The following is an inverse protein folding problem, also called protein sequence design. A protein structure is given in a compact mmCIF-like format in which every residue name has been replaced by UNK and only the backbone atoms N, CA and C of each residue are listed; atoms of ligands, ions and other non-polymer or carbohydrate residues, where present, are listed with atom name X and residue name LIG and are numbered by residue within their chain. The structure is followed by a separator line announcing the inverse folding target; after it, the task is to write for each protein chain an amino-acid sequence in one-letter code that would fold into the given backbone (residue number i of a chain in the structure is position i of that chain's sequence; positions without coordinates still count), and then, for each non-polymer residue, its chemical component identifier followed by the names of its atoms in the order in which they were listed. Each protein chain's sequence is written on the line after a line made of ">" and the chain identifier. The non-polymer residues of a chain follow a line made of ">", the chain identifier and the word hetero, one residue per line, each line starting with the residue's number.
data_IF_220804484591
#
_entry.id   IF_220804484591
#
_cell.length_a   1.000
_cell.length_b   1.000
_cell.length_c   1.000
_cell.angle_alpha   90.00
_cell.angle_beta   90.00
_cell.angle_gamma   90.00
#
_symmetry.space_group_name_H-M   'P 1'
#
loop_
_entity.id
_entity.type
_entity.pdbx_description
1 polymer ?
#
# COMPACT_ATOMS: atom_id res chain seq x y z
N UNK A 1 2.67 54.77 -21.73
CA UNK A 1 3.05 55.65 -22.69
C UNK A 1 4.60 55.11 -23.17
N UNK A 2 5.29 54.80 -22.74
CA UNK A 2 6.91 54.61 -23.22
C UNK A 2 7.31 53.45 -24.22
N UNK A 3 6.41 52.27 -24.10
CA UNK A 3 6.73 51.16 -25.47
C UNK A 3 6.33 51.38 -26.59
N UNK A 4 5.15 52.53 -26.95
CA UNK A 4 5.10 52.81 -28.13
C UNK A 4 5.75 53.89 -28.91
N UNK A 5 6.43 54.76 -28.21
CA UNK A 5 7.52 55.72 -28.63
C UNK A 5 8.91 54.53 -29.26
N UNK A 6 9.06 53.92 -28.68
CA UNK A 6 10.46 52.90 -28.53
C UNK A 6 10.49 52.29 -30.34
N UNK A 7 9.26 51.58 -30.05
CA UNK A 7 8.82 50.79 -31.44
C UNK A 7 8.62 51.53 -32.94
N UNK A 8 8.02 52.79 -32.57
CA UNK A 8 7.90 54.15 -33.55
C UNK A 8 9.30 53.99 -33.79
N UNK A 9 10.50 54.36 -32.95
CA UNK A 9 11.96 54.90 -33.22
C UNK A 9 12.77 53.87 -33.90
N UNK A 10 12.28 52.50 -33.95
CA UNK A 10 13.05 51.52 -34.27
C UNK A 10 12.45 50.84 -35.99
N UNK A 11 10.97 51.39 -35.79
CA UNK A 11 10.85 50.85 -37.39
C UNK A 11 11.36 52.30 -37.79
N UNK A 12 11.70 53.88 -37.49
CA UNK A 12 11.93 54.73 -38.09
C UNK A 12 13.54 54.40 -39.15
N UNK A 13 14.45 54.05 -37.64
CA UNK A 13 15.60 54.00 -38.29
C UNK A 13 15.75 53.11 -39.37
N UNK A 14 14.62 51.63 -39.12
CA UNK A 14 15.08 50.82 -40.46
C UNK A 14 14.21 51.30 -41.68
N UNK A 15 13.84 52.50 -41.64
CA UNK A 15 13.08 53.09 -42.64
C UNK A 15 14.15 54.04 -43.55
N UNK A 16 14.80 54.97 -42.37
CA UNK A 16 15.69 55.72 -43.08
C UNK A 16 17.03 55.03 -43.83
N UNK A 17 17.25 53.66 -42.79
CA UNK A 17 18.57 53.40 -43.31
C UNK A 17 18.14 52.57 -45.11
N UNK A 18 17.06 52.43 -45.45
CA UNK A 18 16.64 52.28 -46.92
C UNK A 18 16.47 53.25 -47.49
N UNK A 19 16.79 54.67 -47.60
CA UNK A 19 16.15 55.69 -47.99
C UNK A 19 16.60 56.22 -49.55
N UNK A 20 18.17 56.06 -49.62
CA UNK A 20 18.64 56.26 -50.71
C UNK A 20 18.62 55.30 -51.71
N UNK A 21 18.08 54.32 -51.54
CA UNK A 21 17.76 52.84 -52.57
C UNK A 21 16.58 52.97 -53.15
N UNK A 22 15.55 53.65 -51.81
CA UNK A 22 14.36 53.56 -52.68
C UNK A 22 13.47 55.11 -53.44
N UNK A 23 14.67 55.90 -52.96
CA UNK A 23 14.42 57.17 -53.56
C UNK A 23 14.68 58.08 -55.08
N UNK A 24 16.51 56.98 -55.08
CA UNK A 24 17.55 58.07 -55.81
C UNK A 24 18.32 56.79 -56.29
N UNK A 25 17.92 55.72 -56.88
CA UNK A 25 18.91 54.91 -57.35
C UNK A 25 18.15 54.18 -58.86
N UNK A 26 18.75 54.23 -59.68
CA UNK A 26 18.17 53.10 -61.29
C UNK A 26 18.76 52.01 -61.04
N UNK A 27 17.47 51.00 -61.27
CA UNK A 27 17.91 49.41 -60.89
C UNK A 27 18.51 48.74 -62.84
N UNK A 28 18.67 49.77 -63.43
CA UNK A 28 18.77 49.29 -64.51
C UNK A 28 20.44 49.40 -64.90
N UNK A 29 20.89 49.82 -64.45
CA UNK A 29 22.47 50.91 -64.13
C UNK A 29 23.17 50.46 -62.54
N UNK A 30 22.75 50.29 -61.80
CA UNK A 30 23.35 50.66 -60.58
C UNK A 30 23.01 49.37 -59.75
N UNK A 31 23.55 49.31 -58.52
CA UNK A 31 22.81 47.87 -57.57
C UNK A 31 22.47 48.77 -56.10
N UNK A 32 21.90 48.75 -55.51
CA UNK A 32 21.53 48.95 -53.81
C UNK A 32 21.82 47.62 -53.46
N UNK A 33 22.96 47.97 -52.15
CA UNK A 33 23.32 46.61 -50.87
C UNK A 33 22.98 46.69 -49.34
N UNK A 34 22.21 46.73 -48.70
CA UNK A 34 21.63 47.29 -47.11
C UNK A 34 21.66 48.34 -47.36
N UNK A 35 20.76 49.08 -48.42
CA UNK A 35 20.64 50.30 -47.46
C UNK A 35 21.75 51.39 -48.84
N UNK A 36 22.43 50.90 -49.17
CA UNK A 36 23.50 52.03 -49.53
C UNK A 36 23.72 51.73 -51.56
N UNK A 37 23.63 52.88 -51.98
CA UNK A 37 23.84 52.77 -53.69
C UNK A 37 25.22 52.87 -54.45
N UNK A 38 25.57 51.33 -55.24
CA UNK A 38 26.60 51.67 -55.92
C UNK A 38 26.90 52.28 -57.48
N UNK A 39 26.48 53.14 -56.98
CA UNK A 39 27.48 54.21 -58.58
C UNK A 39 27.50 53.48 -59.57
N UNK A 40 27.93 53.49 -60.81
CA UNK A 40 27.96 53.41 -61.55
C UNK A 40 28.15 51.59 -62.39
N UNK A 41 27.97 50.88 -61.50
CA UNK A 41 28.04 49.55 -62.09
C UNK A 41 26.79 48.54 -61.62
N UNK A 42 26.11 48.01 -62.41
CA UNK A 42 25.43 47.12 -62.80
C UNK A 42 26.16 45.57 -61.31
N UNK A 43 25.87 45.25 -60.21
CA UNK A 43 25.93 43.84 -60.00
C UNK A 43 25.30 42.95 -59.72
N UNK A 44 25.14 41.77 -59.44
CA UNK A 44 24.36 40.76 -59.16
C UNK A 44 24.30 40.62 -58.32
N UNK A 45 25.25 40.27 -57.07
CA UNK A 45 24.80 40.31 -55.53
C UNK A 45 25.77 41.46 -54.72
N UNK A 46 25.47 41.27 -53.15
CA UNK A 46 25.53 42.31 -52.09
C UNK A 46 26.60 41.27 -51.29
N UNK A 47 27.62 42.13 -50.35
CA UNK A 47 28.11 41.98 -49.62
C UNK A 47 28.26 42.88 -48.50
N UNK A 48 27.43 43.01 -47.72
CA UNK A 48 26.74 43.89 -46.82
C UNK A 48 26.79 45.21 -47.62
N UNK A 49 27.34 46.54 -47.24
CA UNK A 49 27.05 47.30 -48.31
C UNK A 49 27.51 47.70 -49.81
N UNK A 50 28.42 46.28 -50.50
CA UNK A 50 29.28 46.34 -51.08
C UNK A 50 28.12 46.01 -52.84
N UNK A 51 27.82 46.25 -53.73
CA UNK A 51 27.74 45.51 -54.82
C UNK A 51 29.09 44.36 -55.17
N UNK A 52 28.80 43.32 -55.68
CA UNK A 52 29.63 42.72 -56.69
C UNK A 52 29.29 41.81 -57.73
N UNK A 53 30.10 41.42 -58.59
CA UNK A 53 29.28 39.83 -59.59
C UNK A 53 29.85 38.63 -59.10
N UNK A 54 29.02 37.48 -58.89
CA UNK A 54 29.22 36.54 -58.06
C UNK A 54 29.94 35.55 -58.70
N UNK A 55 30.04 36.06 -60.50
CA UNK A 55 30.72 35.08 -61.32
C UNK A 55 32.67 35.76 -61.08
N UNK A 56 32.56 36.59 -60.01
CA UNK A 56 34.11 37.02 -59.85
C UNK A 56 34.80 37.30 -58.52
N UNK A 57 33.87 37.00 -57.64
CA UNK A 57 34.01 37.18 -56.23
C UNK A 57 33.11 36.39 -55.50
N UNK A 58 33.68 36.64 -54.25
CA UNK A 58 32.77 35.52 -53.03
C UNK A 58 32.65 36.66 -52.04
N UNK A 59 31.87 36.87 -51.12
CA UNK A 59 31.01 37.22 -49.72
C UNK A 59 31.10 36.05 -48.50
N UNK A 60 31.98 36.27 -47.83
CA UNK A 60 31.91 35.32 -46.52
C UNK A 60 31.96 36.56 -45.33
N UNK A 61 30.61 36.15 -44.61
CA UNK A 61 30.01 36.56 -43.34
C UNK A 61 30.29 38.69 -43.25
N UNK A 62 30.02 39.28 -44.58
CA UNK A 62 30.21 40.54 -44.68
C UNK A 62 32.08 40.54 -45.61
N UNK A 63 32.83 40.17 -45.75
CA UNK A 63 34.50 40.39 -45.96
C UNK A 63 34.24 39.97 -47.62
N UNK A 64 34.31 40.51 -48.56
CA UNK A 64 34.47 40.67 -49.69
C UNK A 64 36.02 39.59 -50.50
N UNK A 65 35.53 38.97 -51.35
CA UNK A 65 36.97 38.09 -52.19
C UNK A 65 37.31 38.21 -53.41
N UNK A 66 38.03 38.43 -53.77
CA UNK A 66 38.46 37.87 -55.60
C UNK A 66 38.61 37.07 -55.71
N UNK A 67 37.33 36.88 -56.20
CA UNK A 67 37.58 34.98 -56.78
C UNK A 67 36.35 34.03 -56.62
N UNK A 68 36.07 33.09 -57.03
CA UNK A 68 34.92 31.78 -56.63
C UNK A 68 35.72 31.09 -55.63
N UNK A 69 35.22 31.14 -54.51
CA UNK A 69 35.59 30.30 -53.12
C UNK A 69 34.20 29.92 -52.31
N UNK A 70 34.51 28.96 -51.74
CA UNK A 70 33.37 28.63 -50.44
C UNK A 70 33.84 29.74 -49.01
N UNK A 71 33.13 29.44 -48.22
CA UNK A 71 33.10 30.25 -47.25
C UNK A 71 33.15 29.60 -45.79
N UNK A 72 34.27 29.74 -44.74
CA UNK A 72 34.78 29.46 -43.94
C UNK A 72 34.41 30.00 -42.69
N UNK A 73 33.15 30.33 -42.38
CA UNK A 73 32.80 31.65 -41.25
C UNK A 73 33.09 32.92 -42.24
N UNK A 74 34.13 33.76 -41.87
CA UNK A 74 34.38 35.28 -42.26
C UNK A 74 35.70 34.83 -43.50
N UNK A 75 36.23 33.93 -43.62
CA UNK A 75 37.25 33.47 -44.28
C UNK A 75 36.78 32.80 -45.46
N UNK A 76 37.16 33.38 -46.72
CA UNK A 76 37.19 32.15 -48.28
C UNK A 76 38.19 31.07 -48.65
N UNK A 77 37.74 30.01 -48.71
CA UNK A 77 38.47 29.06 -49.36
C UNK A 77 38.31 28.29 -50.60
N UNK A 78 39.24 28.01 -51.37
CA UNK A 78 38.88 26.86 -52.09
C UNK A 78 38.85 25.09 -51.85
N UNK A 79 37.27 25.02 -52.59
CA UNK A 79 37.29 23.53 -52.08
C UNK A 79 37.87 22.66 -52.67
N UNK A 80 38.38 22.71 -53.63
CA UNK A 80 39.62 21.63 -54.03
C UNK A 80 40.71 21.29 -53.66
N UNK A 81 41.05 22.49 -52.66
CA UNK A 81 42.69 22.38 -52.18
C UNK A 81 42.40 22.24 -50.67
N UNK A 82 41.22 22.83 -49.64
CA UNK A 82 41.18 22.95 -48.55
C UNK A 82 39.84 22.67 -48.08
N UNK A 83 39.30 21.95 -46.99
CA UNK A 83 38.23 21.80 -46.06
C UNK A 83 37.82 22.48 -45.16
N UNK A 84 36.84 23.16 -44.86
CA UNK A 84 36.33 24.03 -43.70
C UNK A 84 35.57 23.01 -42.54
N UNK A 85 36.07 23.43 -41.31
CA UNK A 85 35.87 22.60 -40.24
C UNK A 85 35.81 23.49 -39.01
N UNK A 86 34.27 23.65 -38.56
CA UNK A 86 34.24 24.36 -37.83
C UNK A 86 34.21 25.86 -37.63
N UNK A 87 34.58 26.39 -38.41
CA UNK A 87 35.22 27.63 -38.79
C UNK A 87 36.18 27.79 -39.36
N UNK A 88 37.58 26.49 -39.14
CA UNK A 88 39.05 26.70 -39.78
C UNK A 88 39.21 25.89 -40.63
N UNK A 89 40.12 26.61 -41.26
CA UNK A 89 40.36 25.96 -42.82
C UNK A 89 41.48 25.07 -42.55
N UNK A 90 41.27 23.69 -43.06
CA UNK A 90 42.30 22.96 -42.89
C UNK A 90 42.76 23.00 -44.80
N UNK A 91 44.05 22.21 -44.46
CA UNK A 91 44.64 22.11 -46.27
C UNK A 91 44.19 20.46 -46.51
N UNK A 92 44.34 20.52 -48.05
CA UNK A 92 43.63 19.34 -48.17
C UNK A 92 42.12 19.26 -48.46
N UNK A 93 41.41 18.62 -49.84
CA UNK A 93 40.17 18.61 -50.16
C UNK A 93 39.67 17.17 -49.95
N UNK A 94 38.55 17.77 -49.36
CA UNK A 94 37.51 16.23 -49.03
C UNK A 94 38.13 15.36 -48.00
N UNK A 95 38.16 16.40 -46.83
CA UNK A 95 38.94 15.85 -45.62
C UNK A 95 37.47 15.49 -44.32
N UNK A 96 37.47 14.81 -43.71
CA UNK A 96 36.30 14.93 -42.45
C UNK A 96 36.86 15.77 -41.14
N UNK A 97 36.07 16.55 -40.98
CA UNK A 97 36.40 17.00 -39.77
C UNK A 97 36.66 16.34 -38.10
N UNK A 98 37.12 17.07 -37.53
CA UNK A 98 37.39 16.47 -36.01
C UNK A 98 37.83 17.48 -35.39
N UNK A 99 36.28 18.18 -34.62
CA UNK A 99 36.57 19.60 -33.92
C UNK A 99 36.60 20.35 -35.29
N UNK A 100 37.65 21.40 -34.74
CA UNK A 100 38.30 22.61 -36.13
C UNK A 100 39.50 21.93 -37.47
N UNK A 101 39.91 20.11 -37.16
CA UNK A 101 41.08 20.39 -37.79
C UNK A 101 40.11 19.14 -38.69
N UNK A 102 40.46 19.24 -40.19
CA UNK A 102 40.49 17.90 -41.40
C UNK A 102 41.50 17.12 -41.09
N UNK A 103 40.91 16.05 -41.22
CA UNK A 103 41.56 14.68 -41.72
C UNK A 103 41.40 13.82 -42.55
N UNK A 104 42.26 12.56 -42.80
CA UNK A 104 41.93 11.81 -43.58
C UNK A 104 41.17 10.54 -42.78
N UNK A 105 39.97 10.21 -43.03
CA UNK A 105 39.81 8.57 -42.44
C UNK A 105 40.47 7.57 -42.38
N UNK A 106 41.19 7.73 -44.03
CA UNK A 106 42.52 6.12 -44.13
C UNK A 106 43.63 5.97 -43.36
N UNK A 107 43.80 6.93 -42.89
CA UNK A 107 45.31 7.24 -41.50
C UNK A 107 44.87 7.82 -40.60
N UNK A 108 43.83 8.01 -40.04
CA UNK A 108 43.66 8.96 -38.49
C UNK A 108 41.82 8.45 -38.17
N UNK A 109 42.01 8.59 -36.78
CA UNK A 109 40.09 8.15 -36.35
C UNK A 109 39.88 9.16 -35.56
N UNK A 110 38.74 10.19 -35.41
CA UNK A 110 38.62 11.09 -34.68
C UNK A 110 37.42 10.76 -33.66
N UNK A 111 38.33 11.25 -32.22
CA UNK A 111 37.65 10.76 -30.60
C UNK A 111 37.56 11.94 -29.98
N UNK A 112 36.25 12.31 -30.29
CA UNK A 112 35.89 13.46 -29.32
C UNK A 112 36.52 14.39 -29.63
N UNK A 113 37.28 14.93 -30.58
CA UNK A 113 37.01 16.02 -31.66
C UNK A 113 38.93 15.77 -31.36
N UNK A 114 39.67 14.86 -30.83
CA UNK A 114 40.97 14.07 -31.03
C UNK A 114 41.10 13.69 -31.60
N UNK A 115 42.28 13.30 -32.62
CA UNK A 115 42.67 12.79 -33.76
C UNK A 115 44.04 11.66 -32.97
N UNK A 116 43.43 10.54 -33.84
CA UNK A 116 44.22 9.41 -33.02
C UNK A 116 44.83 8.82 -34.78
N UNK A 117 45.90 8.05 -34.82
CA UNK A 117 46.79 7.98 -35.21
C UNK A 117 46.48 6.55 -36.03
N UNK A 118 46.00 6.13 -37.29
CA UNK A 118 45.36 4.78 -37.40
C UNK A 118 44.26 4.66 -37.79
N UNK A 119 43.72 4.29 -39.17
CA UNK A 119 42.53 4.20 -39.57
C UNK A 119 41.68 3.00 -39.43
N UNK A 120 40.03 3.22 -38.73
CA UNK A 120 39.06 2.12 -38.85
C UNK A 120 39.21 1.65 -37.18
N UNK A 121 39.85 2.68 -36.41
CA UNK A 121 40.06 2.59 -34.78
C UNK A 121 38.49 3.30 -33.99
N UNK A 122 38.16 1.93 -33.04
CA UNK A 122 37.03 2.34 -32.00
C UNK A 122 37.41 3.41 -31.21
N UNK A 123 36.60 4.27 -30.65
CA UNK A 123 37.09 5.08 -29.82
C UNK A 123 36.38 4.73 -28.14
N UNK A 124 37.81 4.64 -27.46
CA UNK A 124 37.18 4.96 -25.64
C UNK A 124 37.94 6.30 -25.27
N UNK A 125 36.72 6.47 -25.04
CA UNK A 125 36.74 8.14 -24.81
C UNK A 125 37.33 9.02 -25.67
N UNK A 126 38.72 9.62 -25.71
CA UNK A 126 39.21 10.34 -26.55
C UNK A 126 40.42 9.87 -27.36
N UNK A 127 40.68 8.29 -26.75
CA UNK A 127 41.53 7.70 -27.76
C UNK A 127 40.80 6.56 -28.93
N UNK A 128 41.53 6.36 -29.58
CA UNK A 128 41.27 5.70 -31.10
C UNK A 128 42.35 4.52 -30.67
N UNK A 129 41.56 2.84 -30.73
CA UNK A 129 42.36 1.41 -30.31
C UNK A 129 41.42 0.44 -31.66
N UNK A 130 42.93 -0.59 -31.39
CA UNK A 130 41.95 -1.49 -32.01
C UNK A 130 41.63 -2.77 -30.88
N UNK A 131 39.94 -3.45 -31.10
CA UNK A 131 39.32 -4.12 -30.30
C UNK A 131 39.93 -5.63 -30.41
N UNK A 132 40.85 -5.73 -31.65
CA UNK A 132 41.63 -6.87 -31.46
C UNK A 132 42.83 -7.07 -30.50
N UNK A 133 43.10 -5.90 -30.26
CA UNK A 133 44.46 -6.07 -28.60
C UNK A 133 43.87 -5.44 -27.63
N UNK A 134 43.06 -4.50 -27.61
CA UNK A 134 42.53 -3.56 -26.62
C UNK A 134 40.80 -3.73 -26.17
N UNK A 135 40.53 -3.88 -24.51
CA UNK A 135 39.17 -3.36 -24.53
C UNK A 135 39.10 -2.08 -23.97
N UNK A 136 37.90 -1.18 -24.46
CA UNK A 136 37.48 -0.31 -23.22
C UNK A 136 36.66 -0.31 -22.62
N UNK A 137 37.31 0.05 -21.08
CA UNK A 137 36.00 -0.04 -19.92
C UNK A 137 35.36 1.16 -19.27
N UNK A 138 34.46 1.63 -19.71
CA UNK A 138 34.34 2.93 -18.78
C UNK A 138 35.25 3.90 -19.15
N UNK A 139 35.74 4.37 -19.97
CA UNK A 139 36.64 5.22 -20.86
C UNK A 139 38.69 4.99 -20.77
N UNK A 140 38.66 3.35 -19.84
CA UNK A 140 39.87 3.53 -19.82
C UNK A 140 40.04 2.50 -21.09
N UNK A 141 41.35 2.28 -21.78
CA UNK A 141 41.58 1.41 -22.52
C UNK A 141 42.61 0.27 -21.61
N UNK A 142 42.44 -0.88 -21.88
CA UNK A 142 42.99 -1.75 -21.37
C UNK A 142 43.69 -3.20 -21.96
N UNK A 143 44.79 -3.34 -21.84
CA UNK A 143 45.43 -4.40 -23.08
C UNK A 143 44.79 -5.65 -23.18
N UNK A 144 44.08 -6.24 -23.97
CA UNK A 144 43.89 -7.68 -23.88
C UNK A 144 42.70 -7.81 -24.75
N UNK A 145 42.22 -8.41 -25.57
CA UNK A 145 41.06 -8.52 -25.99
C UNK A 145 39.80 -9.16 -25.75
N UNK A 146 38.91 -8.74 -25.99
CA UNK A 146 37.42 -9.71 -25.53
C UNK A 146 37.30 -9.68 -24.39
N UNK A 147 38.05 -9.00 -23.29
CA UNK A 147 37.77 -8.72 -21.53
C UNK A 147 36.44 -8.08 -22.03
N UNK A 148 36.02 -8.78 -20.72
CA UNK A 148 34.35 -8.47 -19.96
C UNK A 148 34.85 -6.97 -19.16
N UNK A 149 34.29 -6.10 -18.80
CA UNK A 149 34.16 -4.66 -17.86
C UNK A 149 33.44 -4.93 -16.50
N UNK A 150 34.74 -4.85 -15.43
CA UNK A 150 34.31 -4.64 -14.28
C UNK A 150 34.50 -3.81 -13.52
N UNK A 151 33.40 -2.39 -13.69
CA UNK A 151 34.19 -0.84 -13.56
C UNK A 151 35.06 -0.44 -14.60
N UNK A 152 35.59 -0.26 -14.24
CA UNK A 152 37.00 0.54 -15.38
C UNK A 152 38.34 -0.98 -15.20
N UNK A 153 38.48 -1.76 -14.89
CA UNK A 153 39.21 -2.98 -14.63
C UNK A 153 38.40 -4.23 -15.89
N UNK A 154 39.15 -4.15 -16.42
CA UNK A 154 38.82 -5.95 -17.90
C UNK A 154 40.03 -6.69 -16.97
N UNK A 155 38.48 -8.22 -17.41
CA UNK A 155 39.06 -9.25 -17.00
C UNK A 155 38.32 -9.94 -17.71
N UNK A 156 39.12 -11.35 -17.98
CA UNK A 156 38.91 -12.46 -18.59
C UNK A 156 37.32 -13.28 -17.74
N UNK A 157 36.82 -13.64 -18.00
CA UNK A 157 35.25 -14.15 -17.36
C UNK A 157 35.27 -16.13 -16.88
N UNK A 158 36.44 -16.57 -17.42
CA UNK A 158 37.54 -17.61 -17.54
C UNK A 158 38.17 -17.84 -16.08
N UNK A 159 38.40 -16.76 -15.92
CA UNK A 159 39.65 -16.82 -14.28
C UNK A 159 38.69 -15.87 -13.19
N UNK A 160 38.44 -14.70 -13.59
CA UNK A 160 37.55 -13.89 -12.64
C UNK A 160 36.38 -13.92 -12.77
N UNK A 161 35.61 -13.24 -11.73
CA UNK A 161 34.16 -12.84 -11.63
C UNK A 161 33.84 -11.52 -10.73
N UNK A 162 33.29 -10.57 -11.61
CA UNK A 162 32.83 -9.14 -10.92
C UNK A 162 31.42 -8.92 -10.32
N UNK A 163 31.59 -8.54 -9.37
CA UNK A 163 31.20 -8.02 -8.49
C UNK A 163 30.68 -6.89 -7.69
N UNK A 164 29.26 -6.17 -8.05
CA UNK A 164 29.19 -4.69 -7.88
C UNK A 164 30.84 -4.05 -7.71
N UNK A 165 31.39 -4.52 -9.09
CA UNK A 165 32.33 -3.66 -9.68
C UNK A 165 33.89 -3.93 -8.76
N UNK A 166 34.01 -4.90 -7.75
CA UNK A 166 34.71 -5.88 -7.33
C UNK A 166 35.07 -7.10 -8.17
N UNK A 167 36.64 -7.24 -8.67
CA UNK A 167 37.01 -8.81 -9.27
C UNK A 167 37.30 -9.64 -7.93
N UNK A 168 36.64 -10.80 -8.44
CA UNK A 168 36.96 -11.77 -7.88
C UNK A 168 37.66 -12.84 -8.26
N UNK A 169 38.78 -13.52 -7.55
CA UNK A 169 39.50 -15.28 -8.98
C UNK A 169 38.38 -15.82 -8.59
N UNK A 170 38.28 -16.57 -9.79
CA UNK A 170 37.39 -17.58 -10.06
C UNK A 170 36.86 -17.29 -11.08
N UNK A 171 36.22 -17.89 -11.91
CA UNK A 171 34.90 -18.23 -12.74
C UNK A 171 33.97 -18.60 -12.11
N UNK A 172 32.86 -18.10 -12.97
CA UNK A 172 31.29 -18.59 -12.70
C UNK A 172 30.75 -18.94 -10.98
N UNK A 173 31.55 -18.01 -10.43
CA UNK A 173 31.12 -17.51 -9.29
C UNK A 173 30.09 -16.95 -8.59
N UNK A 174 29.02 -17.01 -7.89
CA UNK A 174 28.12 -16.41 -7.95
C UNK A 174 28.28 -15.17 -6.62
N UNK A 175 27.88 -14.32 -7.21
CA UNK A 175 27.83 -12.50 -5.62
C UNK A 175 27.61 -12.78 -4.76
N UNK A 176 27.78 -12.45 -3.80
CA UNK A 176 27.39 -12.29 -2.39
C UNK A 176 27.74 -10.93 -1.67
N UNK A 177 26.72 -9.61 -2.10
CA UNK A 177 27.60 -8.05 -2.15
C UNK A 177 28.70 -8.04 -3.37
N UNK A 178 29.57 -7.31 -2.79
CA UNK A 178 31.48 -7.29 -3.50
C UNK A 178 32.16 -8.77 -3.71
N UNK A 179 31.62 -9.83 -3.21
CA UNK A 179 32.71 -10.95 -3.34
C UNK A 179 31.98 -11.77 -3.98
N UNK A 180 32.72 -12.57 -5.09
CA UNK A 180 32.34 -13.99 -5.68
C UNK A 180 32.61 -14.64 -4.44
N UNK A 181 31.70 -16.16 -4.93
CA UNK A 181 31.81 -17.50 -3.98
C UNK A 181 31.29 -18.47 -4.79
N UNK A 182 31.19 -19.97 -4.55
CA UNK A 182 30.69 -21.08 -5.29
C UNK A 182 30.18 -21.30 -4.19
N UNK A 183 28.64 -21.52 -4.28
CA UNK A 183 27.67 -21.85 -3.82
C UNK A 183 27.64 -23.64 -3.72
N UNK A 184 28.76 -23.93 -3.75
CA UNK A 184 28.65 -25.65 -3.35
C UNK A 184 29.64 -25.80 -2.50
N UNK A 185 30.28 -24.48 -2.46
CA UNK A 185 31.24 -24.98 -0.60
C UNK A 185 30.78 -23.46 0.72
N UNK A 186 29.60 -22.62 -0.10
CA UNK A 186 29.56 -21.36 0.46
C UNK A 186 28.08 -21.10 0.91
N UNK A 187 27.35 -19.99 1.45
CA UNK A 187 26.23 -19.84 1.48
C UNK A 187 26.30 -18.37 1.73
N UNK A 188 25.64 -17.27 0.63
CA UNK A 188 25.63 -16.14 0.78
C UNK A 188 24.22 -15.61 2.32
N UNK A 189 24.33 -14.95 3.32
CA UNK A 189 23.42 -14.76 4.09
C UNK A 189 23.34 -13.36 4.00
N UNK A 190 22.08 -12.44 3.41
CA UNK A 190 22.54 -10.69 3.70
C UNK A 190 23.73 -10.08 2.95
N UNK A 191 24.42 -10.63 2.37
CA UNK A 191 25.94 -9.95 1.82
C UNK A 191 27.07 -10.48 2.17
N UNK A 192 26.63 -11.70 3.62
CA UNK A 192 27.81 -11.98 4.29
C UNK A 192 28.00 -13.50 3.60
N UNK A 193 28.94 -14.18 3.25
CA UNK A 193 29.23 -15.40 3.43
C UNK A 193 29.48 -16.17 4.56
N UNK A 194 29.25 -17.54 4.43
CA UNK A 194 29.14 -18.13 5.52
C UNK A 194 29.77 -19.67 4.77
N UNK A 195 30.67 -20.57 5.62
CA UNK A 195 31.03 -21.58 5.13
C UNK A 195 29.66 -22.47 5.43
N UNK A 196 29.58 -23.65 3.88
CA UNK A 196 28.84 -24.79 4.19
C UNK A 196 27.82 -24.51 2.78
N UNK A 197 27.14 -26.11 2.25
CA UNK A 197 26.54 -25.53 1.49
C UNK A 197 25.34 -25.58 2.01
N UNK A 198 23.99 -25.59 1.28
CA UNK A 198 22.59 -26.10 1.05
C UNK A 198 21.56 -25.06 3.17
N UNK A 199 22.88 -24.13 3.50
CA UNK A 199 22.35 -23.65 5.06
C UNK A 199 20.99 -22.56 4.76
N UNK A 200 20.32 -22.35 5.28
CA UNK A 200 19.86 -21.70 5.74
C UNK A 200 19.89 -20.17 6.02
N UNK A 201 19.25 -18.81 6.07
CA UNK A 201 19.67 -17.93 6.35
C UNK A 201 18.89 -17.51 8.07
N UNK A 202 19.49 -17.29 9.15
CA UNK A 202 18.87 -16.42 10.32
C UNK A 202 19.91 -15.00 10.34
N UNK A 203 19.24 -14.23 9.56
CA UNK A 203 19.83 -12.61 9.45
C UNK A 203 20.93 -12.91 8.87
N UNK A 204 22.17 -12.27 9.01
CA UNK A 204 23.55 -12.34 8.25
C UNK A 204 24.30 -14.03 8.73
N UNK A 205 23.95 -15.00 9.48
CA UNK A 205 24.11 -16.22 9.73
C UNK A 205 23.92 -17.01 8.82
N UNK A 206 24.32 -18.09 8.05
CA UNK A 206 24.38 -19.57 7.97
C UNK A 206 24.25 -20.04 8.87
N UNK A 207 22.86 -21.60 8.81
CA UNK A 207 22.53 -22.25 9.74
C UNK A 207 21.77 -23.59 9.23
N UNK A 208 21.96 -24.53 9.66
CA UNK A 208 22.05 -25.95 8.85
C UNK A 208 20.31 -26.10 9.43
N UNK A 209 19.47 -26.32 9.25
CA UNK A 209 18.09 -26.28 9.79
C UNK A 209 17.71 -27.59 10.86
N UNK A 210 18.88 -28.90 10.27
CA UNK A 210 18.92 -30.48 10.98
C UNK A 210 19.60 -30.03 12.56
N UNK A 211 20.06 -28.73 12.48
CA UNK A 211 20.84 -28.58 13.87
C UNK A 211 19.91 -27.36 14.80
N UNK A 212 19.52 -26.33 13.91
CA UNK A 212 19.18 -25.18 14.16
C UNK A 212 17.61 -24.88 14.17
N UNK A 213 17.21 -23.97 14.60
CA UNK A 213 16.22 -22.95 14.90
C UNK A 213 16.36 -21.96 14.73
N UNK A 214 15.76 -20.88 13.76
CA UNK A 214 16.09 -18.96 13.40
C UNK A 214 14.60 -18.83 13.93
N UNK A 215 14.83 -17.79 15.20
CA UNK A 215 13.94 -17.10 15.93
C UNK A 215 14.29 -15.83 15.90
N UNK A 216 13.81 -15.13 14.79
CA UNK A 216 13.86 -13.25 14.89
C UNK A 216 15.70 -13.09 14.85
N UNK A 217 15.95 -13.74 14.45
CA UNK A 217 17.36 -13.84 13.85
C UNK A 217 18.81 -13.88 14.88
N UNK A 218 18.08 -15.07 15.62
CA UNK A 218 18.98 -15.68 16.68
C UNK A 218 18.63 -17.25 16.84
N UNK A 219 19.70 -17.48 16.51
CA UNK A 219 19.82 -19.13 16.12
C UNK A 219 19.65 -20.27 17.63
N UNK A 220 18.82 -20.91 17.83
CA UNK A 220 18.82 -21.89 18.94
C UNK A 220 18.59 -23.57 18.72
N UNK A 221 19.55 -24.24 19.43
CA UNK A 221 19.75 -25.18 18.79
C UNK A 221 18.89 -26.37 18.91
N UNK A 222 18.57 -27.41 18.03
CA UNK A 222 17.44 -28.29 18.29
C UNK A 222 16.56 -27.90 16.96
N UNK A 223 15.88 -28.98 15.86
CA UNK A 223 15.20 -28.99 14.65
C UNK A 223 14.39 -28.15 15.20
N UNK A 224 13.45 -28.14 14.27
CA UNK A 224 11.29 -27.83 14.41
C UNK A 224 11.19 -27.34 15.64
N UNK A 225 12.06 -25.94 16.17
CA UNK A 225 11.42 -25.55 16.91
C UNK A 225 10.12 -24.55 17.09
N UNK A 226 9.60 -24.31 17.72
CA UNK A 226 8.78 -23.17 17.47
C UNK A 226 9.37 -22.06 18.35
N UNK A 227 9.19 -20.96 17.78
CA UNK A 227 9.22 -19.57 18.03
C UNK A 227 8.76 -18.96 19.60
N UNK A 228 9.63 -18.55 20.37
CA UNK A 228 8.87 -17.47 21.29
C UNK A 228 9.97 -16.26 21.47
N UNK A 229 9.65 -15.36 20.86
CA UNK A 229 9.80 -14.39 20.28
C UNK A 229 11.32 -14.85 20.05
N UNK A 230 12.74 -14.44 20.27
CA UNK A 230 14.12 -14.82 19.70
C UNK A 230 14.45 -15.80 20.04
N UNK A 231 13.78 -17.15 20.94
CA UNK A 231 13.94 -18.31 21.40
C UNK A 231 13.67 -19.32 20.90
N UNK A 232 13.98 -20.29 20.40
CA UNK A 232 13.09 -21.56 20.25
C UNK A 232 12.76 -22.20 21.18
N UNK A 233 11.66 -23.00 21.39
CA UNK A 233 11.74 -24.02 22.67
C UNK A 233 10.32 -25.11 21.73
N UNK A 234 10.66 -26.30 22.61
CA UNK A 234 10.39 -27.58 21.95
C UNK A 234 8.23 -27.47 22.60
N UNK A 235 7.28 -27.72 22.13
CA UNK A 235 5.72 -27.41 22.55
C UNK A 235 5.58 -28.65 23.53
N UNK A 236 6.57 -29.55 23.13
CA UNK A 236 5.82 -30.83 23.60
C UNK A 236 6.61 -30.81 25.74
N UNK A 237 7.50 -30.35 25.43
CA UNK A 237 8.23 -29.54 27.00
C UNK A 237 8.16 -28.44 27.99
N UNK A 238 7.71 -27.04 27.12
CA UNK A 238 7.19 -26.15 27.37
C UNK A 238 6.18 -25.25 27.02
N UNK A 239 5.85 -24.58 27.35
CA UNK A 239 5.01 -23.18 26.51
C UNK A 239 5.36 -22.02 26.41
N UNK A 240 5.04 -21.14 25.77
CA UNK A 240 5.79 -19.93 25.23
C UNK A 240 3.97 -19.07 25.63
N UNK A 241 4.69 -17.97 26.63
CA UNK A 241 3.01 -16.99 27.19
C UNK A 241 3.96 -15.96 27.08
N UNK A 242 3.40 -14.93 26.35
CA UNK A 242 3.96 -13.25 25.99
C UNK A 242 5.33 -13.37 25.66
N UNK A 243 6.25 -14.15 24.87
CA UNK A 243 7.38 -13.93 24.91
C UNK A 243 8.32 -14.86 26.01
N UNK A 244 7.78 -15.48 26.91
CA UNK A 244 8.36 -15.95 28.05
C UNK A 244 8.21 -16.94 27.71
N UNK A 245 9.50 -18.28 28.33
CA UNK A 245 9.18 -20.08 27.55
C UNK A 245 9.33 -20.22 29.26
N UNK A 246 8.04 -21.28 29.32
CA UNK A 246 8.37 -21.91 30.86
C UNK A 246 8.28 -23.36 30.16
N UNK A 247 9.03 -24.00 30.78
CA UNK A 247 9.04 -25.37 31.26
C UNK A 247 8.30 -26.27 31.85
N UNK A 248 7.69 -27.07 31.12
CA UNK A 248 6.96 -28.26 31.84
C UNK A 248 5.89 -28.69 30.30
N UNK A 249 5.77 -29.92 30.45
CA UNK A 249 4.21 -30.60 28.96
C UNK A 249 3.00 -30.47 29.77
N UNK A 250 2.42 -29.98 29.17
CA UNK A 250 0.83 -29.92 29.11
C UNK A 250 0.48 -28.17 29.82
N UNK A 251 1.53 -27.48 30.63
CA UNK A 251 1.71 -26.24 30.42
C UNK A 251 0.64 -25.04 29.46
N UNK A 252 -0.17 -24.40 30.02
CA UNK A 252 -1.11 -23.48 29.56
C UNK A 252 -0.95 -21.87 29.73
N UNK A 253 -1.13 -20.90 28.91
CA UNK A 253 -1.00 -19.56 29.33
C UNK A 253 -2.19 -19.09 29.95
N UNK A 254 -1.64 -18.38 31.14
CA UNK A 254 -2.74 -17.56 31.54
C UNK A 254 -2.28 -16.21 31.07
N UNK A 255 -2.48 -15.04 30.44
CA UNK A 255 -1.94 -14.07 29.90
C UNK A 255 -0.41 -14.34 29.92
N UNK A 256 0.07 -13.24 30.92
CA UNK A 256 1.77 -13.65 31.03
C UNK A 256 2.06 -14.53 31.33
N UNK A 257 1.96 -15.57 32.51
CA UNK A 257 1.74 -16.53 33.33
C UNK A 257 2.19 -17.65 32.75
N UNK A 258 2.36 -18.77 32.54
CA UNK A 258 2.22 -20.04 32.41
C UNK A 258 1.56 -20.98 33.74
N UNK A 259 0.27 -22.08 33.65
CA UNK A 259 -0.43 -22.88 34.73
C UNK A 259 -0.35 -24.48 34.01
N UNK A 260 -0.53 -25.16 35.18
CA UNK A 260 -0.83 -26.44 35.05
C UNK A 260 -2.32 -26.76 35.07
N UNK A 261 -3.06 -26.94 34.01
CA UNK A 261 -4.61 -27.20 33.95
C UNK A 261 -4.94 -28.75 34.74
N UNK A 262 -3.88 -29.71 35.22
CA UNK A 262 -4.47 -30.72 36.41
C UNK A 262 -4.50 -30.00 37.49
N UNK A 263 -3.70 -29.26 37.80
CA UNK A 263 -3.45 -28.09 39.09
C UNK A 263 -4.35 -26.86 39.92
N UNK A 264 -4.17 -26.24 38.59
CA UNK A 264 -4.46 -24.66 38.57
C UNK A 264 -5.58 -24.77 37.49
N UNK A 265 -6.40 -23.35 38.07
CA UNK A 265 -7.43 -23.10 37.01
C UNK A 265 -7.02 -21.42 36.92
N UNK A 266 -7.42 -21.07 35.36
CA UNK A 266 -6.98 -19.78 35.16
C UNK A 266 -8.44 -18.85 34.94
N UNK A 267 -8.16 -17.99 34.99
CA UNK A 267 -9.87 -17.14 34.89
C UNK A 267 -9.25 -15.68 34.01
N UNK A 268 -9.37 -15.07 32.85
CA UNK A 268 -9.42 -13.83 32.35
C UNK A 268 -8.07 -13.30 32.66
N UNK A 269 -7.22 -14.31 32.56
CA UNK A 269 -6.12 -13.63 32.46
C UNK A 269 -4.99 -13.27 33.38
N UNK A 270 -5.64 -12.95 35.01
CA UNK A 270 -5.39 -12.47 35.83
C UNK A 270 -5.23 -13.37 36.96
N UNK A 271 -5.26 -15.04 37.18
CA UNK A 271 -4.95 -15.57 38.16
C UNK A 271 -5.07 -16.75 38.55
N UNK A 272 -3.78 -17.77 38.77
CA UNK A 272 -3.82 -19.46 39.00
C UNK A 272 -4.59 -19.24 40.22
N UNK A 273 -5.45 -20.17 40.67
CA UNK A 273 -5.83 -20.51 41.59
C UNK A 273 -5.50 -21.83 41.62
N UNK A 274 -5.59 -22.26 43.29
CA UNK A 274 -5.49 -23.26 43.51
C UNK A 274 -6.22 -24.71 43.26
N UNK A 275 -6.39 -25.51 42.50
CA UNK A 275 -7.72 -26.20 42.78
C UNK A 275 -7.83 -26.65 41.00
N UNK A 276 -7.81 -27.70 40.53
CA UNK A 276 -8.44 -28.05 39.37
C UNK A 276 -10.44 -28.26 38.93
N UNK A 277 -10.16 -27.35 38.07
CA UNK A 277 -11.84 -28.05 37.45
C UNK A 277 -12.62 -26.94 37.98
N UNK A 278 -11.99 -25.89 38.78
CA UNK A 278 -13.04 -24.85 39.14
C UNK A 278 -13.77 -23.66 38.39
N UNK A 279 -14.69 -23.45 37.94
CA UNK A 279 -14.86 -22.56 37.80
C UNK A 279 -15.10 -20.95 38.02
N UNK A 280 -15.27 -20.27 36.51
CA UNK A 280 -14.63 -19.06 36.46
C UNK A 280 -16.04 -17.69 36.91
N UNK A 281 -15.60 -16.62 37.91
CA UNK A 281 -16.65 -15.85 38.18
C UNK A 281 -16.11 -14.36 37.71
N UNK A 282 -15.91 -13.84 36.84
CA UNK A 282 -14.67 -12.96 36.47
C UNK A 282 -13.35 -13.65 36.37
N UNK A 283 -12.78 -13.15 37.46
CA UNK A 283 -11.51 -13.27 37.23
C UNK A 283 -11.04 -14.39 38.52
N UNK A 284 -12.45 -14.68 39.63
CA UNK A 284 -11.87 -15.57 40.73
C UNK A 284 -13.04 -17.26 40.22
N UNK A 285 -11.57 -17.61 40.53
CA UNK A 285 -12.28 -19.21 40.53
C UNK A 285 -12.92 -19.83 41.60
N UNK A 286 -13.82 -20.50 41.57
CA UNK A 286 -14.52 -21.04 42.51
C UNK A 286 -14.98 -22.53 42.35
N UNK A 287 -15.45 -23.33 43.08
CA UNK A 287 -15.94 -24.52 43.02
C UNK A 287 -17.32 -24.29 43.20
N UNK A 288 -18.17 -24.89 41.76
CA UNK A 288 -19.48 -24.64 41.70
C UNK A 288 -20.15 -25.92 42.30
N UNK A 289 -19.26 -26.74 43.35
CA UNK A 289 -20.27 -27.70 44.19
C UNK A 289 -20.38 -27.03 45.80
N UNK A 290 -20.04 -25.85 45.81
CA UNK A 290 -19.77 -24.70 47.17
C UNK A 290 -20.41 -23.61 47.02
N UNK A 291 -19.87 -22.95 45.79
CA UNK A 291 -20.65 -21.32 45.74
C UNK A 291 -21.50 -21.79 44.57
N UNK A 292 -22.23 -20.31 43.83
CA UNK A 292 -22.73 -20.10 42.82
C UNK A 292 -22.08 -18.22 42.08
N UNK A 293 -22.21 -18.15 41.09
CA UNK A 293 -21.20 -17.29 40.18
C UNK A 293 -22.93 -16.39 39.64
N UNK A 294 -23.04 -15.22 39.95
CA UNK A 294 -24.16 -14.22 39.15
C UNK A 294 -23.12 -13.15 38.22
N UNK A 295 -24.06 -13.02 37.49
CA UNK A 295 -23.28 -12.01 36.14
C UNK A 295 -21.65 -12.00 36.06
N UNK A 296 -21.18 -12.71 36.22
CA UNK A 296 -19.44 -13.19 36.47
C UNK A 296 -18.92 -11.98 36.92
N UNK A 297 -19.77 -11.94 38.40
CA UNK A 297 -19.28 -10.63 39.43
C UNK A 297 -19.29 -11.04 40.53
N UNK A 298 -20.62 -11.86 41.01
CA UNK A 298 -20.88 -11.80 42.61
C UNK A 298 -21.11 -13.32 42.31
N UNK A 299 -20.29 -13.78 43.50
CA UNK A 299 -20.27 -15.24 44.52
C UNK A 299 -20.78 -15.27 45.75
N UNK A 300 -21.38 -16.26 45.59
CA UNK A 300 -22.58 -16.47 46.52
C UNK A 300 -22.18 -17.92 47.60
N UNK A 301 -22.56 -18.11 48.68
CA UNK A 301 -21.88 -19.69 48.98
C UNK A 301 -23.40 -20.33 49.34
N UNK A 302 -23.27 -21.33 48.52
CA UNK A 302 -24.55 -22.10 48.09
C UNK A 302 -24.45 -22.56 46.35
N UNK A 303 -24.02 -24.40 46.49
CA UNK A 303 -23.67 -24.69 45.16
C UNK A 303 -25.18 -24.82 44.34
N UNK A 304 -26.48 -24.87 44.75
CA UNK A 304 -28.01 -25.31 44.26
C UNK A 304 -27.91 -23.85 44.32
N UNK A 305 -28.31 -22.15 44.47
CA UNK A 305 -28.84 -21.41 44.03
C UNK A 305 -28.84 -21.32 42.77
N UNK A 306 -29.78 -20.31 42.61
CA UNK A 306 -30.12 -19.88 41.10
C UNK A 306 -29.81 -18.25 41.10
N UNK A 307 -29.47 -17.55 39.90
CA UNK A 307 -29.40 -15.99 40.11
C UNK A 307 -30.65 -15.74 39.35
N UNK A 308 -31.16 -14.49 39.89
CA UNK A 308 -31.84 -13.64 39.89
C UNK A 308 -31.58 -12.17 39.74
N UNK A 309 -30.95 -11.83 38.53
CA UNK A 309 -29.75 -10.55 38.52
C UNK A 309 -28.70 -10.76 38.88
N UNK A 310 -28.08 -9.73 40.23
CA UNK A 310 -27.10 -9.47 40.69
C UNK A 310 -27.12 -10.58 42.05
N UNK A 311 -28.62 -11.04 42.40
CA UNK A 311 -28.77 -11.45 43.71
C UNK A 311 -28.44 -13.43 43.50
N UNK A 312 -28.90 -14.04 44.90
CA UNK A 312 -29.06 -15.51 44.54
C UNK A 312 -30.99 -16.09 45.29
N UNK A 313 -31.34 -16.96 44.68
CA UNK A 313 -32.45 -17.53 45.59
C UNK A 313 -32.06 -18.91 45.16
N UNK A 314 -32.73 -19.58 46.05
CA UNK A 314 -32.92 -21.42 46.35
C UNK A 314 -34.23 -21.24 45.33
N UNK A 315 -34.26 -22.36 44.37
CA UNK A 315 -34.81 -22.64 43.56
C UNK A 315 -36.45 -23.67 44.25
N UNK A 316 -35.98 -24.55 45.06
CA UNK A 316 -36.68 -25.21 46.47
C UNK A 316 -37.71 -24.63 46.80
N UNK A 317 -37.15 -23.27 47.21
CA UNK A 317 -38.42 -22.25 48.39
C UNK A 317 -38.48 -21.16 47.41
N UNK A 318 -38.04 -20.55 46.48
CA UNK A 318 -38.43 -19.30 45.80
C UNK A 318 -38.10 -19.68 44.17
N UNK A 319 -38.66 -18.62 43.75
CA UNK A 319 -38.77 -18.15 42.23
C UNK A 319 -38.43 -17.01 41.87
N UNK A 320 -37.79 -16.55 40.73
CA UNK A 320 -37.38 -15.24 40.08
C UNK A 320 -38.20 -14.87 38.88
N UNK A 321 -38.81 -13.72 38.95
CA UNK A 321 -39.39 -13.29 37.88
C UNK A 321 -39.13 -11.93 37.47
N UNK A 322 -38.57 -11.17 36.69
CA UNK A 322 -38.41 -10.18 36.18
C UNK A 322 -37.00 -9.84 37.25
N UNK A 323 -36.06 -11.33 37.59
CA UNK A 323 -35.10 -10.29 38.47
C UNK A 323 -35.75 -9.81 40.09
N UNK A 324 -36.98 -10.00 40.39
CA UNK A 324 -37.61 -10.01 41.83
C UNK A 324 -37.45 -11.25 42.30
N UNK A 325 -37.71 -11.37 43.53
CA UNK A 325 -36.97 -12.85 43.89
C UNK A 325 -38.75 -13.38 44.82
N UNK A 326 -39.23 -13.92 44.49
CA UNK A 326 -40.54 -14.24 45.46
C UNK A 326 -40.36 -15.34 45.92
N UNK A 327 -41.02 -15.30 47.45
CA UNK A 327 -41.36 -16.11 48.46
C UNK A 327 -42.19 -17.65 47.99
N UNK A 328 -41.79 -18.43 47.73
CA UNK A 328 -42.66 -19.92 47.29
C UNK A 328 -41.99 -20.02 46.11
N UNK A 329 -42.26 -21.22 45.60
CA UNK A 329 -42.03 -22.51 44.39
C UNK A 329 -43.34 -21.86 43.10
N UNK A 330 -43.26 -21.17 42.31
CA UNK A 330 -44.41 -21.26 41.18
C UNK A 330 -44.08 -21.65 40.22
N UNK A 331 -44.78 -22.14 39.26
CA UNK A 331 -44.54 -22.68 38.05
C UNK A 331 -44.12 -21.81 37.03
N UNK A 332 -44.79 -20.50 37.36
CA UNK A 332 -44.72 -19.20 36.00
C UNK A 332 -44.66 -18.13 36.66
N UNK A 333 -44.22 -17.24 35.77
CA UNK A 333 -44.14 -15.74 36.03
C UNK A 333 -45.51 -15.22 35.58
N UNK A 334 -46.19 -14.22 36.33
CA UNK A 334 -46.69 -12.71 35.77
C UNK A 334 -46.22 -11.93 35.81
N UNK A 335 -45.37 -11.13 35.29
CA UNK A 335 -45.06 -9.78 35.46
C UNK A 335 -43.37 -10.32 36.16
N UNK A 336 -43.62 -9.80 37.11
CA UNK A 336 -42.57 -9.77 38.55
C UNK A 336 -42.83 -10.79 39.95
N UNK A 337 -44.20 -11.60 39.62
CA UNK A 337 -44.56 -11.87 40.53
C UNK A 337 -44.69 -13.36 40.13
N UNK A 338 -44.50 -14.36 41.04
CA UNK A 338 -45.14 -16.02 40.70
C UNK A 338 -46.56 -16.33 40.84
N UNK A 339 -46.83 -17.26 39.98
CA UNK A 339 -48.05 -17.76 40.24
C UNK A 339 -48.16 -19.08 40.21
N UNK A 340 -48.70 -19.63 40.67
CA UNK A 340 -49.70 -21.05 40.44
C UNK A 340 -50.86 -20.98 38.84
N UNK A 341 -50.92 -21.39 37.98
CA UNK A 341 -51.39 -21.61 36.93
C UNK A 341 -52.89 -22.72 37.32
N UNK A 342 -52.28 -23.59 38.12
CA UNK A 342 -53.51 -24.58 38.24
C UNK A 342 -54.25 -24.15 39.37
N UNK A 343 -54.55 -22.85 40.42
CA UNK A 343 -55.04 -22.17 41.07
C UNK A 343 -55.46 -20.78 40.73
N UNK A 344 -54.86 -19.83 39.62
CA UNK A 344 -54.66 -18.39 39.29
C UNK A 344 -54.47 -18.29 37.89
N UNK A 345 -54.71 -17.12 37.30
CA UNK A 345 -54.93 -16.73 36.33
C UNK A 345 -54.23 -15.31 36.29
N UNK A 346 -53.07 -15.82 35.04
CA UNK A 346 -52.18 -13.97 35.17
C UNK A 346 -52.90 -13.41 33.25
N UNK A 347 -53.47 -12.07 34.13
CA UNK A 347 -53.82 -10.92 32.90
C UNK A 347 -53.08 -9.58 33.05
N UNK A 348 -52.44 -9.38 32.16
CA UNK A 348 -51.71 -8.38 31.66
C UNK A 348 -50.64 -8.07 32.90
N UNK A 349 -50.06 -8.93 33.86
CA UNK A 349 -49.30 -8.82 35.25
C UNK A 349 -49.77 -8.86 36.22
N UNK A 350 -51.20 -9.27 36.23
CA UNK A 350 -52.46 -9.25 37.50
C UNK A 350 -52.59 -10.50 37.50
N UNK A 351 -52.19 -10.82 39.11
CA UNK A 351 -52.31 -12.46 39.44
C UNK A 351 -53.96 -12.22 39.70
N UNK A 352 -55.12 -13.34 39.52
CA UNK A 352 -56.17 -13.06 40.14
C UNK A 352 -56.53 -14.43 40.53
N UNK A 353 -57.57 -14.61 41.54
CA UNK A 353 -57.85 -16.29 41.89
C UNK A 353 -58.74 -17.07 41.70
N UNK A 354 -58.55 -18.44 40.62
CA UNK A 354 -59.23 -19.13 39.54
C UNK A 354 -58.18 -19.71 38.68
N UNK A 355 -58.71 -21.14 37.98
CA UNK A 355 -58.00 -21.41 37.46
C UNK A 355 -58.86 -21.65 35.93
N UNK A 356 -58.32 -21.37 34.77
CA UNK A 356 -59.06 -21.94 33.07
C UNK A 356 -59.67 -20.35 33.08
N UNK A 357 -59.37 -19.54 33.73
CA UNK A 357 -60.25 -18.05 33.62
C UNK A 357 -59.69 -17.59 32.11
N UNK A 358 -60.64 -16.62 31.11
CA UNK A 358 -60.11 -15.68 30.41
C UNK A 358 -59.66 -14.58 30.97
N UNK A 359 -58.89 -13.90 30.49
CA UNK A 359 -58.76 -12.34 31.28
C UNK A 359 -59.33 -11.21 29.66
N UNK A 360 -59.58 -10.63 31.12
CA UNK A 360 -60.35 -9.11 30.26
C UNK A 360 -59.31 -7.90 30.98
N UNK A 361 -58.35 -7.47 29.98
CA UNK A 361 -57.59 -6.54 30.36
C UNK A 361 -56.68 -6.75 32.16
N UNK A 362 -56.56 -6.54 32.87
CA UNK A 362 -55.88 -7.22 34.11
C UNK A 362 -56.81 -7.77 34.92
N UNK A 363 -58.03 -8.44 34.70
CA UNK A 363 -58.87 -8.98 35.25
C UNK A 363 -59.39 -10.23 34.72
N UNK A 364 -59.41 -11.27 35.65
CA UNK A 364 -59.79 -12.71 34.93
C UNK A 364 -61.13 -13.14 34.89
N UNK A 365 -61.70 -13.67 33.88
CA UNK A 365 -63.39 -14.13 34.68
C UNK A 365 -63.40 -15.22 34.03
N UNK A 366 -64.48 -16.38 34.31
CA UNK A 366 -64.98 -17.22 34.20
C UNK A 366 -66.04 -16.74 32.71
N UNK A 367 -65.68 -17.60 31.79
CA UNK A 367 -66.52 -17.11 30.22
C UNK A 367 -67.97 -18.02 30.60
N UNK A 368 -67.97 -18.44 31.46
CA UNK A 368 -69.58 -19.24 31.69
C UNK A 368 -70.34 -18.31 32.29
N UNK A 369 -69.92 -17.51 32.97
CA UNK A 369 -70.74 -17.00 33.41
C UNK A 369 -70.89 -15.16 33.48
N UNK A 370 -69.61 -14.48 32.93
CA UNK A 370 -69.41 -13.56 32.43
C UNK A 370 -68.84 -13.40 31.04
N UNK A 371 -68.89 -11.98 30.69
CA UNK A 371 -68.69 -11.36 29.30
C UNK A 371 -67.54 -10.65 29.05
N UNK A 372 -66.11 -10.47 28.64
CA UNK A 372 -65.82 -9.59 28.75
C UNK A 372 -65.73 -8.60 27.76
N UNK A 373 -66.39 -6.89 28.04
CA UNK A 373 -66.33 -6.18 26.88
C UNK A 373 -65.92 -4.80 26.78
N UNK A 374 -64.97 -4.70 25.95
CA UNK A 374 -64.01 -3.85 26.32
C UNK A 374 -63.35 -3.31 27.85
N UNK A 375 -62.65 -4.30 28.04
CA UNK A 375 -61.67 -4.72 29.44
C UNK A 375 -62.72 -4.30 30.62
N UNK A 376 -64.25 -4.54 30.46
CA UNK A 376 -65.22 -4.45 31.72
C UNK A 376 -65.50 -5.93 31.61
N UNK A 377 -65.69 -6.71 33.10
CA UNK A 377 -66.39 -7.85 33.03
C UNK A 377 -67.54 -7.54 33.53
N UNK A 378 -68.69 -8.34 32.80
CA UNK A 378 -70.02 -8.12 32.94
C UNK A 378 -70.53 -9.27 33.47
N UNK A 379 -71.70 -9.50 34.25
CA UNK A 379 -71.97 -10.51 35.10
C UNK A 379 -73.05 -10.82 33.83
N UNK A 380 -73.04 -11.39 33.23
CA UNK A 380 -73.71 -11.89 32.36
C UNK A 380 -73.36 -13.84 31.54
N UNK A 381 -74.05 -14.26 31.72
CA UNK A 381 -73.56 -15.69 31.35
C UNK A 381 -73.51 -16.03 30.07
N UNK A 382 -73.01 -17.08 29.79
CA UNK A 382 -72.76 -17.65 28.02
C UNK A 382 -73.79 -17.41 27.43
N UNK A 383 -73.65 -16.76 25.93
CA UNK A 383 -74.13 -16.55 25.14
C UNK A 383 -74.54 -14.52 25.08
N UNK A 384 -73.53 -13.85 25.72
CA UNK A 384 -73.91 -12.24 25.48
C UNK A 384 -73.00 -11.72 24.67
N UNK A 385 -73.17 -10.76 23.62
CA UNK A 385 -72.34 -10.00 22.81
C UNK A 385 -71.96 -8.71 23.02
N UNK A 386 -70.87 -7.84 22.62
CA UNK A 386 -70.66 -6.99 23.18
C UNK A 386 -70.93 -5.84 22.21
N UNK A 387 -71.69 -4.70 22.80
CA UNK A 387 -71.65 -3.33 22.37
C UNK A 387 -70.94 -2.43 23.22
N UNK A 388 -69.94 -2.12 22.75
CA UNK A 388 -69.07 -1.11 23.48
C UNK A 388 -68.47 -1.80 25.01
N UNK A 389 -69.37 -1.36 26.15
CA UNK A 389 -68.73 -1.43 27.20
C UNK A 389 -70.33 -2.25 27.88
N UNK A 390 -71.19 -2.53 27.20
CA UNK A 390 -72.07 -3.16 27.93
C UNK A 390 -72.88 -4.91 27.15
N UNK A 391 -72.87 -5.56 27.90
CA UNK A 391 -73.54 -6.71 27.05
C UNK A 391 -74.92 -6.71 26.47
N UNK A 392 -75.51 -7.40 25.73
CA UNK A 392 -76.50 -7.93 25.04
C UNK A 392 -76.67 -9.53 24.42
N UNK A 393 -77.86 -9.33 24.73
CA UNK A 393 -78.25 -10.79 23.91
C UNK A 393 -78.49 -10.31 22.47
N UNK A 394 -77.82 -11.27 21.55
CA UNK A 394 -78.42 -11.21 19.94
C UNK A 394 -79.76 -11.31 19.46
N UNK A 395 -80.52 -12.10 20.62
CA UNK A 395 -82.31 -12.31 20.03
C UNK A 395 -82.45 -11.35 20.62
N UNK A 396 -82.28 -10.28 21.70
CA UNK A 396 -83.37 -9.10 21.80
C UNK A 396 -82.93 -7.73 21.46
N UNK A 397 -81.87 -7.35 21.12
CA UNK A 397 -80.96 -6.31 20.53
C UNK A 397 -79.42 -6.42 19.28
N UNK A 398 -79.61 -5.56 18.68
CA UNK A 398 -78.65 -5.67 18.42
C UNK A 398 -77.39 -4.32 18.04
N UNK A 399 -76.31 -4.13 18.38
CA UNK A 399 -75.38 -3.09 18.25
C UNK A 399 -75.07 -2.66 17.26
N UNK A 400 -75.10 -1.37 17.03
CA UNK A 400 -74.90 -0.72 15.63
C UNK A 400 -73.59 0.74 16.07
N UNK A 401 -72.39 0.24 15.52
CA UNK A 401 -71.28 1.37 15.70
C UNK A 401 -71.52 1.92 17.25
N UNK A 402 -71.76 0.95 17.86
CA UNK A 402 -71.34 0.92 19.38
C UNK A 402 -72.57 1.19 20.48
N UNK A 403 -73.61 1.24 19.83
CA UNK A 403 -74.51 2.13 20.20
C UNK A 403 -75.68 0.56 20.53
N UNK A 404 -76.11 0.81 21.27
CA UNK A 404 -77.16 -0.21 21.79
C UNK A 404 -78.50 -0.89 21.38
N UNK A 405 -79.11 -1.23 20.58
CA UNK A 405 -80.38 -0.62 19.72
C UNK A 405 -81.47 -2.12 20.51
N UNK A 406 -82.67 -1.87 21.84
CA UNK A 406 -83.29 -2.59 21.96
C UNK A 406 -84.57 -2.81 20.77
N UNK A 407 -84.52 -4.54 20.33
CA UNK A 407 -85.56 -5.13 19.40
C UNK A 407 -85.05 -6.34 18.33
N UNK A 408 -86.18 -7.14 18.53
CA UNK A 408 -85.73 -8.10 17.87
C UNK A 408 -85.91 -8.01 16.44
N UNK A 409 -84.90 -8.86 15.76
CA UNK A 409 -84.30 -8.70 14.24
C UNK A 409 -83.93 -7.13 13.62
N UNK A 410 -83.02 -6.32 14.16
CA UNK A 410 -82.90 -5.13 13.87
C UNK A 410 -81.58 -5.13 13.29
N UNK A 411 -81.51 -4.65 11.85
CA UNK A 411 -80.37 -4.67 11.28
C UNK A 411 -79.43 -3.28 11.29
N UNK A 412 -78.41 -3.06 11.24
CA UNK A 412 -77.41 -2.05 11.46
C UNK A 412 -77.59 -1.23 9.56
N UNK A 413 -77.84 -0.14 9.84
CA UNK A 413 -78.01 0.72 8.45
C UNK A 413 -76.71 0.90 7.92
#
# INVERSE_FOLDING_TARGET
>A
MNKLILTFLSLFAIYFNNIECVLFYNSTSETCCYGYVNYDMKYDSCCDSIGFNSKESTCCSGHLYSGIFECCGKKAYDPKNSTCCLGEITNGANLQCCGQVGYDPKNRTCCLDQLTDGANLQCCANDGYNPKNKTCCFGKLIDGANLQCCGTDGYDSKVKTCCLGQLTNGANLECCGSKGFNPNNETCCFGKLTEGTKLKCCGFKGYDPKIYTCCLGELTHGPNLLCCGSKGYNSSTGVCCLNTIYPGAGLKCCGILAYDPKKETCCLDSKKNSGANLSCCGFLAYDPNINTCCNNISLFEGARLSCCGFDVYDPLKQTCCNGVINKGVFKQCCGNYGFNPNMQTCCQGFINDGKKLLCCAKRAYDPLKNTCCNSNVLVAGGGVSCCNNLGYKKETSTCCDGVLKIGKNLSCC
#
